data_IF_306722528300
#
_entry.id   IF_306722528300
#
_cell.length_a   1.000
_cell.length_b   1.000
_cell.length_c   1.000
_cell.angle_alpha   90.00
_cell.angle_beta   90.00
_cell.angle_gamma   90.00
#
_symmetry.space_group_name_H-M   'P 1'
#
loop_
_entity.id
_entity.type
_entity.pdbx_description
1 polymer ?
#
# COMPACT_ATOMS: atom_id res chain seq x y z
N UNK A 1 -5.68 -8.07 66.79
CA UNK A 1 -4.22 -8.97 66.33
C UNK A 1 -3.42 -8.21 65.05
N UNK A 2 -2.28 -7.34 65.51
CA UNK A 2 -1.90 -6.25 64.37
C UNK A 2 -0.81 -7.09 64.20
N UNK A 3 0.27 -6.99 62.56
CA UNK A 3 1.11 -7.18 62.59
C UNK A 3 1.87 -6.31 61.20
N UNK A 4 2.14 -5.75 61.43
CA UNK A 4 2.85 -4.90 60.60
C UNK A 4 4.54 -5.30 60.18
N UNK A 5 4.87 -5.43 59.54
CA UNK A 5 6.27 -5.32 58.84
C UNK A 5 6.46 -4.12 57.86
N UNK A 6 7.42 -3.51 57.71
CA UNK A 6 8.13 -2.12 57.18
C UNK A 6 8.77 -3.12 56.59
N UNK A 7 9.68 -2.56 55.12
CA UNK A 7 10.47 -2.34 54.77
C UNK A 7 11.11 -1.69 53.40
N UNK A 8 11.65 -0.65 54.41
CA UNK A 8 12.06 0.71 53.15
C UNK A 8 13.69 -0.17 52.44
N UNK A 9 13.44 0.54 51.70
CA UNK A 9 14.90 0.73 50.70
C UNK A 9 15.34 1.82 50.00
N UNK A 10 16.50 2.46 49.49
CA UNK A 10 17.01 3.63 49.47
C UNK A 10 17.15 4.64 48.40
N UNK A 11 16.84 5.88 48.12
CA UNK A 11 16.90 6.58 46.94
C UNK A 11 18.66 6.43 46.85
N UNK A 12 19.24 6.39 45.78
CA UNK A 12 20.21 6.74 45.02
C UNK A 12 20.16 7.69 44.47
N UNK A 13 20.79 8.94 44.66
CA UNK A 13 21.30 10.31 43.26
C UNK A 13 22.40 10.53 42.64
N UNK A 14 21.81 11.27 41.82
CA UNK A 14 23.08 11.50 40.69
C UNK A 14 24.75 11.59 41.02
N UNK A 15 25.18 11.19 40.03
CA UNK A 15 26.26 12.01 39.35
C UNK A 15 27.00 11.84 38.06
N UNK A 16 27.09 12.96 37.42
CA UNK A 16 27.50 12.79 36.19
C UNK A 16 28.75 13.04 36.48
N UNK A 17 29.85 12.14 35.50
CA UNK A 17 31.41 12.59 34.98
C UNK A 17 31.65 12.04 33.48
N UNK A 18 32.07 12.97 32.78
CA UNK A 18 32.65 13.11 31.69
C UNK A 18 34.10 12.05 31.93
N UNK A 19 34.62 11.53 31.35
CA UNK A 19 35.45 11.44 30.69
C UNK A 19 35.74 10.55 28.99
N UNK A 20 36.41 11.07 27.98
CA UNK A 20 37.59 10.65 26.99
C UNK A 20 37.99 9.90 27.48
N UNK A 21 38.93 8.62 26.58
CA UNK A 21 40.09 8.23 25.85
C UNK A 21 40.14 7.21 25.39
N UNK A 22 40.55 7.22 24.07
CA UNK A 22 41.41 5.74 23.61
C UNK A 22 41.96 4.42 24.67
N UNK A 23 42.00 3.50 24.11
CA UNK A 23 42.90 2.55 23.56
C UNK A 23 42.64 1.89 22.90
N UNK A 24 44.19 1.66 22.15
CA UNK A 24 44.26 0.16 20.94
C UNK A 24 44.92 -0.48 21.55
N UNK A 25 43.88 -1.76 21.03
CA UNK A 25 44.60 -2.76 21.47
C UNK A 25 45.27 -3.59 20.19
N UNK A 26 46.60 -3.93 20.20
CA UNK A 26 47.36 -4.78 19.37
C UNK A 26 48.04 -6.02 20.17
N UNK A 27 48.32 -7.01 18.73
CA UNK A 27 48.91 -8.64 19.07
C UNK A 27 47.81 -9.89 19.38
N UNK A 28 48.02 -10.71 18.64
CA UNK A 28 49.01 -11.10 17.76
C UNK A 28 49.04 -11.75 16.69
N UNK A 29 50.17 -12.31 15.63
CA UNK A 29 49.74 -12.80 14.37
C UNK A 29 50.62 -14.41 14.06
N UNK A 30 50.70 -14.73 13.21
CA UNK A 30 51.29 -15.95 13.12
C UNK A 30 49.75 -17.36 12.97
N UNK A 31 49.87 -17.90 12.06
CA UNK A 31 50.57 -18.73 10.94
C UNK A 31 49.83 -18.35 9.52
N UNK A 32 51.06 -18.53 8.18
CA UNK A 32 50.90 -17.98 7.19
C UNK A 32 50.49 -19.32 5.94
N UNK A 33 50.13 -18.95 5.09
CA UNK A 33 50.57 -19.49 3.67
C UNK A 33 49.07 -19.16 2.60
N UNK A 34 49.27 -18.98 1.72
CA UNK A 34 50.04 -18.35 1.00
C UNK A 34 49.67 -18.12 -1.03
N UNK A 35 49.31 -17.18 -1.69
CA UNK A 35 48.68 -17.29 -2.75
C UNK A 35 48.41 -15.75 -3.20
N UNK A 36 49.58 -14.64 -3.59
CA UNK A 36 49.62 -13.58 -4.22
C UNK A 36 49.18 -13.52 -5.75
N UNK A 37 48.06 -12.70 -6.17
CA UNK A 37 48.88 -12.01 -7.14
C UNK A 37 47.95 -10.25 -6.95
N UNK A 38 48.89 -9.16 -6.49
CA UNK A 38 48.56 -7.46 -6.74
C UNK A 38 48.40 -7.10 -8.51
N UNK A 39 47.69 -6.04 -8.10
CA UNK A 39 47.11 -5.38 -9.61
C UNK A 39 47.63 -4.43 -10.30
N UNK A 40 47.08 -3.84 -11.20
CA UNK A 40 47.90 -2.69 -12.07
C UNK A 40 46.49 -2.35 -13.27
N UNK A 41 46.16 -1.39 -13.77
CA UNK A 41 46.33 -0.06 -13.23
C UNK A 41 45.15 0.57 -14.54
N UNK A 42 45.08 2.20 -14.39
CA UNK A 42 43.98 3.02 -15.21
C UNK A 42 44.77 2.90 -16.84
N UNK A 43 43.67 3.53 -17.29
CA UNK A 43 43.74 4.29 -18.55
C UNK A 43 42.89 4.71 -19.32
N UNK A 44 42.76 5.65 -19.59
CA UNK A 44 41.75 6.70 -20.49
C UNK A 44 41.19 6.59 -21.68
N UNK A 45 39.98 7.60 -22.10
CA UNK A 45 39.31 7.31 -23.15
C UNK A 45 40.35 7.90 -24.25
N UNK A 46 39.93 7.89 -25.62
CA UNK A 46 38.86 9.34 -26.25
C UNK A 46 38.67 9.29 -27.43
N UNK A 47 37.15 9.82 -27.56
CA UNK A 47 37.20 10.61 -28.81
C UNK A 47 36.44 10.40 -30.28
N UNK A 48 35.67 10.43 -30.94
CA UNK A 48 34.92 10.82 -32.26
C UNK A 48 33.91 10.60 -32.97
N UNK A 49 32.81 11.76 -32.96
CA UNK A 49 32.81 12.65 -34.33
C UNK A 49 31.94 11.59 -35.25
N UNK A 50 31.12 11.79 -36.34
CA UNK A 50 30.25 13.07 -36.42
C UNK A 50 29.01 12.60 -37.38
N UNK A 51 28.34 14.06 -37.65
CA UNK A 51 26.51 13.64 -38.29
C UNK A 51 26.56 13.55 -39.98
N UNK A 52 25.29 13.81 -40.87
CA UNK A 52 24.87 14.61 -40.26
C UNK A 52 23.58 14.60 -40.44
N UNK A 53 22.42 15.67 -40.36
CA UNK A 53 21.27 15.60 -41.03
C UNK A 53 20.60 15.81 -42.64
N UNK A 54 19.35 14.97 -42.59
CA UNK A 54 18.63 14.95 -44.02
C UNK A 54 17.44 15.47 -43.71
N UNK A 55 17.14 17.06 -44.34
CA UNK A 55 16.09 17.57 -44.33
C UNK A 55 14.17 16.62 -45.22
N UNK A 56 13.74 16.30 -44.98
CA UNK A 56 12.13 16.36 -45.69
C UNK A 56 10.93 17.47 -45.37
N UNK A 57 10.62 18.19 -46.03
CA UNK A 57 9.83 19.15 -45.88
C UNK A 57 8.41 18.10 -46.69
N UNK A 58 6.82 18.81 -46.05
CA UNK A 58 5.78 18.53 -46.82
C UNK A 58 5.20 17.62 -46.27
N UNK A 59 3.64 17.42 -45.55
CA UNK A 59 2.67 16.72 -46.00
C UNK A 59 1.82 17.26 -45.00
N UNK A 60 0.91 18.45 -45.46
CA UNK A 60 -0.63 18.74 -44.68
C UNK A 60 -1.31 18.15 -43.42
N UNK A 61 -2.18 18.74 -42.90
CA UNK A 61 -2.47 18.87 -41.34
C UNK A 61 -3.18 17.82 -40.97
N UNK A 62 -3.07 17.69 -39.82
CA UNK A 62 -3.40 16.65 -39.13
C UNK A 62 -4.75 17.20 -38.59
N UNK A 63 -5.79 16.31 -39.17
CA UNK A 63 -7.08 16.13 -38.66
C UNK A 63 -7.74 15.51 -37.28
N UNK A 64 -7.33 16.10 -35.81
CA UNK A 64 -7.46 15.86 -34.49
C UNK A 64 -8.92 15.49 -34.54
N UNK A 65 -9.06 14.01 -35.05
CA UNK A 65 -10.36 13.36 -34.10
C UNK A 65 -9.81 13.10 -32.76
N UNK A 66 -10.37 13.23 -31.87
CA UNK A 66 -9.44 13.08 -30.63
C UNK A 66 -10.71 11.34 -30.04
N UNK A 67 -9.42 10.50 -30.45
CA UNK A 67 -9.39 9.54 -30.12
C UNK A 67 -9.27 9.88 -28.14
N UNK A 68 -10.37 9.09 -27.74
CA UNK A 68 -10.31 9.13 -26.53
C UNK A 68 -9.89 7.74 -26.43
N UNK A 69 -8.97 7.64 -25.70
CA UNK A 69 -7.70 6.51 -25.76
C UNK A 69 -8.10 6.23 -24.17
N UNK A 70 -9.20 5.60 -23.29
CA UNK A 70 -9.55 5.40 -22.28
C UNK A 70 -8.79 3.82 -21.92
N UNK A 71 -6.96 4.45 -21.69
CA UNK A 71 -6.09 3.73 -21.64
C UNK A 71 -6.78 2.35 -19.94
N UNK A 72 -7.34 1.92 -20.00
CA UNK A 72 -7.92 0.75 -19.01
C UNK A 72 -6.57 0.04 -18.40
N UNK A 73 -6.11 0.11 -17.34
CA UNK A 73 -4.94 -0.29 -16.63
C UNK A 73 -5.24 -1.92 -16.68
N UNK A 74 -3.90 -2.15 -17.02
CA UNK A 74 -3.92 -3.76 -17.50
C UNK A 74 -4.30 -4.53 -16.36
N UNK A 75 -4.75 -4.19 -15.02
CA UNK A 75 -4.99 -4.62 -13.82
C UNK A 75 -7.03 -5.13 -14.12
N UNK A 76 -7.40 -3.36 -14.74
CA UNK A 76 -8.26 -3.77 -15.17
C UNK A 76 -9.30 -4.73 -15.84
N UNK A 77 -8.20 -4.94 -17.05
CA UNK A 77 -8.26 -6.01 -17.95
C UNK A 77 -8.24 -7.17 -17.43
N UNK A 78 -7.24 -7.68 -16.87
CA UNK A 78 -7.52 -8.76 -15.77
C UNK A 78 -8.51 -9.09 -15.02
N UNK A 79 -9.02 -8.41 -14.83
CA UNK A 79 -10.30 -8.11 -13.58
C UNK A 79 -11.52 -8.88 -14.53
N UNK A 80 -11.68 -7.75 -15.24
CA UNK A 80 -12.87 -8.19 -16.39
C UNK A 80 -12.86 -9.40 -16.86
N UNK A 81 -11.22 -10.03 -17.70
CA UNK A 81 -11.39 -11.21 -17.75
C UNK A 81 -11.63 -12.40 -17.18
N UNK A 82 -11.20 -11.90 -16.13
CA UNK A 82 -11.39 -12.99 -14.63
C UNK A 82 -12.80 -13.19 -14.22
N UNK A 83 -13.74 -12.41 -14.35
CA UNK A 83 -15.13 -12.21 -14.19
C UNK A 83 -15.92 -13.00 -15.18
N UNK A 84 -15.05 -12.38 -16.42
CA UNK A 84 -15.62 -12.98 -17.35
C UNK A 84 -15.29 -14.28 -17.75
N UNK A 85 -14.56 -14.78 -17.24
CA UNK A 85 -14.64 -16.46 -16.87
C UNK A 85 -15.57 -16.87 -16.18
N UNK A 86 -15.92 -16.50 -14.96
CA UNK A 86 -16.74 -16.85 -13.19
C UNK A 86 -17.73 -16.55 -14.14
N UNK A 87 -18.35 -15.90 -14.78
CA UNK A 87 -19.42 -15.35 -15.17
C UNK A 87 -19.84 -15.82 -16.70
N UNK A 88 -18.84 -16.96 -17.47
CA UNK A 88 -19.10 -17.53 -18.57
C UNK A 88 -20.39 -18.90 -18.61
N UNK A 89 -21.57 -18.48 -17.76
CA UNK A 89 -22.67 -19.36 -17.72
C UNK A 89 -23.14 -20.60 -18.67
N UNK A 90 -23.17 -19.64 -20.16
CA UNK A 90 -23.58 -20.01 -21.03
C UNK A 90 -23.06 -21.30 -22.57
N UNK A 91 -21.71 -21.07 -22.23
CA UNK A 91 -21.31 -22.10 -22.90
C UNK A 91 -20.36 -22.96 -21.93
N UNK A 92 -20.42 -23.83 -22.43
CA UNK A 92 -20.17 -25.51 -21.97
C UNK A 92 -18.78 -26.08 -22.16
N UNK A 93 -17.70 -25.18 -21.43
CA UNK A 93 -16.35 -24.86 -21.37
C UNK A 93 -15.87 -25.78 -20.40
N UNK A 94 -15.42 -27.05 -20.71
CA UNK A 94 -14.48 -28.15 -19.77
C UNK A 94 -13.43 -27.80 -19.17
N UNK A 95 -13.17 -26.62 -19.76
CA UNK A 95 -11.63 -26.29 -19.42
C UNK A 95 -11.76 -25.19 -18.49
N UNK A 96 -12.74 -24.57 -18.11
CA UNK A 96 -13.09 -23.46 -17.13
C UNK A 96 -13.26 -24.25 -15.93
N UNK A 97 -12.56 -24.14 -14.40
CA UNK A 97 -12.86 -24.04 -13.62
C UNK A 97 -14.21 -24.15 -12.69
N UNK A 98 -14.66 -22.84 -13.32
CA UNK A 98 -15.60 -21.91 -12.19
C UNK A 98 -16.82 -22.76 -12.90
N UNK A 99 -16.84 -23.30 -14.80
CA UNK A 99 -18.15 -23.81 -14.95
C UNK A 99 -18.12 -25.13 -14.49
N UNK A 100 -16.76 -25.51 -13.89
CA UNK A 100 -16.86 -27.20 -13.68
C UNK A 100 -17.69 -27.54 -11.99
N UNK A 101 -17.46 -26.75 -11.24
CA UNK A 101 -18.01 -26.55 -9.77
C UNK A 101 -19.40 -25.80 -9.82
N UNK A 102 -19.48 -24.96 -10.84
CA UNK A 102 -20.79 -24.36 -10.64
C UNK A 102 -21.96 -25.95 -11.55
N UNK A 103 -21.92 -26.29 -12.22
CA UNK A 103 -22.39 -27.47 -12.79
C UNK A 103 -22.85 -28.97 -11.64
N UNK A 104 -21.49 -28.84 -10.89
CA UNK A 104 -21.47 -29.82 -9.83
C UNK A 104 -22.39 -29.13 -8.88
N UNK A 105 -22.51 -27.94 -8.68
CA UNK A 105 -23.19 -27.42 -7.45
C UNK A 105 -24.88 -27.83 -7.99
N UNK A 106 -25.39 -27.46 -9.26
CA UNK A 106 -26.43 -27.62 -10.25
C UNK A 106 -26.73 -29.06 -9.86
N UNK A 107 -26.06 -29.97 -10.14
CA UNK A 107 -26.53 -31.36 -10.29
C UNK A 107 -27.12 -32.01 -9.15
N UNK A 108 -25.87 -31.44 -7.63
CA UNK A 108 -25.74 -31.88 -6.58
C UNK A 108 -25.75 -30.66 -5.61
N UNK A 109 -27.69 -30.71 -5.78
CA UNK A 109 -27.75 -29.73 -4.40
C UNK A 109 -27.84 -29.98 -3.05
N UNK A 110 -28.20 -31.32 -3.13
CA UNK A 110 -28.20 -31.83 -1.52
C UNK A 110 -26.81 -32.51 -1.34
N UNK A 111 -26.56 -32.25 -0.07
CA UNK A 111 -25.27 -32.02 0.35
C UNK A 111 -24.70 -33.62 0.80
N UNK A 112 -25.59 -34.62 0.93
CA UNK A 112 -24.85 -36.34 1.53
C UNK A 112 -24.95 -36.54 -0.31
N UNK A 113 -25.98 -35.95 -1.24
CA UNK A 113 -25.09 -36.35 -2.81
C UNK A 113 -24.19 -35.83 -3.21
N UNK A 114 -24.03 -34.54 -2.92
CA UNK A 114 -22.66 -33.59 -3.07
C UNK A 114 -21.38 -34.28 -2.59
N UNK A 115 -21.31 -34.61 -1.69
CA UNK A 115 -20.48 -35.48 -0.60
C UNK A 115 -19.88 -36.91 -1.37
N UNK A 116 -21.19 -37.92 -1.99
CA UNK A 116 -20.87 -38.72 -2.31
C UNK A 116 -20.07 -38.65 -4.36
N UNK A 117 -20.46 -37.47 -4.39
CA UNK A 117 -20.06 -37.42 -5.67
C UNK A 117 -18.80 -36.63 -5.81
N UNK A 118 -18.46 -36.10 -4.76
CA UNK A 118 -16.54 -35.83 -4.51
C UNK A 118 -15.59 -36.72 -4.65
N UNK A 119 -15.10 -36.97 -5.58
CA UNK A 119 -13.71 -38.27 -5.87
C UNK A 119 -12.53 -37.37 -6.46
N UNK A 120 -11.61 -37.65 -6.23
CA UNK A 120 -10.34 -37.62 -6.51
C UNK A 120 -9.95 -36.91 -8.07
N UNK A 121 -10.19 -37.44 -9.01
CA UNK A 121 -10.46 -36.78 -10.56
C UNK A 121 -11.28 -35.51 -10.66
N UNK A 122 -12.15 -35.39 -9.82
CA UNK A 122 -12.78 -34.24 -10.10
C UNK A 122 -12.00 -33.17 -9.24
N UNK A 123 -11.41 -33.62 -8.33
CA UNK A 123 -10.51 -32.35 -7.24
C UNK A 123 -9.45 -32.36 -8.13
N UNK A 124 -8.55 -33.01 -8.72
CA UNK A 124 -7.73 -33.08 -9.58
C UNK A 124 -8.14 -32.33 -10.81
N UNK A 125 -8.87 -32.61 -11.79
CA UNK A 125 -9.23 -31.81 -12.62
C UNK A 125 -9.58 -30.30 -12.53
N UNK A 126 -10.48 -30.03 -11.54
CA UNK A 126 -10.98 -28.47 -11.20
C UNK A 126 -9.37 -27.73 -10.71
N UNK A 127 -9.09 -28.22 -10.00
CA UNK A 127 -7.62 -27.72 -9.55
C UNK A 127 -6.07 -27.37 -10.70
N UNK A 128 -6.13 -28.47 -10.92
CA UNK A 128 -4.78 -28.89 -12.20
C UNK A 128 -5.56 -27.53 -13.19
N UNK A 129 -6.86 -27.11 -13.60
CA UNK A 129 -6.93 -26.02 -14.42
C UNK A 129 -6.87 -24.79 -13.83
N UNK A 130 -6.32 -24.56 -12.44
CA UNK A 130 -6.37 -23.62 -11.80
C UNK A 130 -5.18 -23.19 -11.64
N UNK A 131 -4.74 -24.15 -11.00
CA UNK A 131 -3.17 -24.48 -11.16
C UNK A 131 -2.12 -25.41 -11.64
N UNK A 132 -1.82 -25.22 -12.88
CA UNK A 132 -1.26 -26.37 -13.96
C UNK A 132 -0.30 -27.52 -12.85
N UNK A 133 0.06 -27.28 -11.85
CA UNK A 133 1.17 -27.95 -11.12
C UNK A 133 0.45 -28.81 -10.08
N UNK A 134 -0.63 -28.57 -10.05
CA UNK A 134 -1.68 -29.12 -8.72
C UNK A 134 -1.52 -30.51 -9.01
N UNK A 135 -1.32 -31.49 -8.35
CA UNK A 135 -1.45 -32.75 -7.87
C UNK A 135 -1.73 -33.09 -6.71
N UNK A 136 -2.67 -34.47 -6.39
CA UNK A 136 -3.51 -34.68 -4.76
C UNK A 136 -3.63 -36.72 -5.54
N UNK A 137 -2.77 -37.03 -4.59
CA UNK A 137 -2.59 -39.04 -4.70
C UNK A 137 -3.89 -39.04 -4.56
N UNK A 138 -4.36 -40.43 -4.43
CA UNK A 138 -5.11 -40.88 -3.77
C UNK A 138 -4.92 -41.07 -2.27
N UNK A 139 -4.22 -41.28 -1.53
CA UNK A 139 -3.87 -41.76 -0.21
C UNK A 139 -4.02 -40.62 0.42
N UNK A 140 -3.66 -39.26 -0.08
CA UNK A 140 -3.70 -37.79 -0.01
C UNK A 140 -5.44 -37.15 0.34
N UNK A 141 -6.10 -38.06 -0.62
CA UNK A 141 -7.37 -37.19 -0.77
C UNK A 141 -8.28 -38.49 0.24
N UNK A 142 -7.70 -40.11 0.68
CA UNK A 142 -8.95 -40.46 1.82
C UNK A 142 -8.38 -39.98 2.82
N UNK A 143 -6.80 -39.49 3.00
CA UNK A 143 -6.91 -38.37 4.12
C UNK A 143 -7.66 -37.39 4.48
N UNK A 144 -7.78 -36.69 3.50
CA UNK A 144 -9.02 -35.65 3.34
C UNK A 144 -10.01 -35.84 3.66
N UNK A 145 -11.01 -36.77 3.17
CA UNK A 145 -11.94 -38.01 3.40
C UNK A 145 -12.45 -38.14 4.78
N UNK A 146 -11.17 -38.21 5.53
CA UNK A 146 -11.45 -38.79 7.19
C UNK A 146 -11.57 -37.48 8.10
N UNK A 147 -10.85 -36.00 7.75
CA UNK A 147 -10.80 -35.50 8.67
C UNK A 147 -12.09 -35.00 9.38
N UNK A 148 -12.25 -34.86 10.16
CA UNK A 148 -13.37 -34.34 11.30
C UNK A 148 -13.19 -32.86 11.73
N UNK A 149 -14.60 -32.27 11.75
CA UNK A 149 -14.10 -30.76 12.41
C UNK A 149 -13.75 -30.65 13.58
N UNK A 150 -13.45 -29.46 14.16
CA UNK A 150 -12.92 -29.64 15.55
C UNK A 150 -14.07 -27.96 15.92
N UNK A 151 -14.89 -27.96 16.83
CA UNK A 151 -15.88 -27.13 16.32
C UNK A 151 -15.47 -25.93 17.64
N UNK A 152 -15.48 -24.87 17.92
CA UNK A 152 -14.85 -23.92 18.68
C UNK A 152 -15.85 -22.81 18.82
N UNK A 153 -16.16 -22.84 20.35
CA UNK A 153 -17.51 -21.61 20.86
C UNK A 153 -16.43 -20.03 20.90
N UNK A 154 -17.48 -19.74 20.86
CA UNK A 154 -17.30 -17.77 21.45
C UNK A 154 -16.38 -17.57 22.56
N UNK A 155 -15.72 -17.01 23.16
CA UNK A 155 -14.94 -16.42 22.69
C UNK A 155 -14.13 -17.51 21.15
N UNK A 156 -13.45 -16.99 20.90
CA UNK A 156 -12.60 -18.29 20.01
C UNK A 156 -10.99 -17.96 20.56
N UNK A 157 -10.97 -16.56 20.64
CA UNK A 157 -9.41 -16.43 21.46
C UNK A 157 -8.96 -17.43 22.34
N UNK A 158 -9.83 -18.04 23.24
CA UNK A 158 -9.26 -18.68 24.19
C UNK A 158 -9.07 -20.08 23.60
N UNK A 159 -9.68 -20.50 23.15
CA UNK A 159 -9.47 -21.76 22.33
C UNK A 159 -8.72 -22.08 21.05
N UNK A 160 -7.80 -21.09 20.40
CA UNK A 160 -6.88 -20.97 19.73
C UNK A 160 -5.45 -21.28 19.89
N UNK A 161 -5.31 -21.18 20.93
CA UNK A 161 -3.62 -21.46 21.05
C UNK A 161 -3.48 -23.37 21.64
N UNK A 162 -4.74 -23.55 21.82
CA UNK A 162 -4.90 -25.06 22.04
C UNK A 162 -4.89 -25.77 21.34
N UNK A 163 -5.75 -25.09 20.41
CA UNK A 163 -5.98 -26.45 19.31
C UNK A 163 -5.31 -26.35 17.58
N UNK A 164 -4.79 -25.01 17.66
CA UNK A 164 -4.59 -24.42 16.64
C UNK A 164 -2.94 -24.30 16.64
N UNK A 165 -1.89 -24.11 18.01
CA UNK A 165 -0.75 -23.74 18.37
C UNK A 165 -0.53 -22.04 18.30
N UNK A 166 -0.14 -21.53 18.93
CA UNK A 166 0.57 -20.32 18.83
C UNK A 166 0.42 -19.54 17.03
N UNK A 167 0.57 -18.46 17.45
CA UNK A 167 0.39 -17.66 15.90
C UNK A 167 1.90 -17.10 15.80
N UNK A 168 3.31 -18.05 14.88
CA UNK A 168 4.28 -18.23 15.21
C UNK A 168 4.72 -17.47 14.05
N UNK A 169 6.16 -16.61 13.83
CA UNK A 169 6.51 -15.85 12.58
C UNK A 169 7.08 -16.76 11.91
N UNK A 170 7.40 -17.83 11.94
CA UNK A 170 7.78 -18.96 11.04
C UNK A 170 7.28 -20.74 11.51
N UNK A 171 7.24 -21.11 10.23
CA UNK A 171 6.93 -22.54 10.20
C UNK A 171 5.85 -23.65 11.09
N UNK A 172 5.87 -23.54 12.35
CA UNK A 172 4.98 -23.87 13.51
C UNK A 172 3.62 -23.34 13.60
N UNK A 173 2.48 -23.65 12.41
CA UNK A 173 1.37 -23.51 12.82
C UNK A 173 0.38 -24.58 12.06
N UNK A 174 -0.82 -24.73 12.43
CA UNK A 174 -1.37 -25.68 12.22
C UNK A 174 -1.71 -25.19 10.96
N UNK A 175 -1.80 -26.07 10.06
CA UNK A 175 -2.28 -25.82 8.33
C UNK A 175 -3.92 -26.82 8.30
N UNK A 176 -4.53 -25.86 7.70
CA UNK A 176 -6.20 -26.41 7.43
C UNK A 176 -6.77 -25.97 7.11
N UNK A 177 -8.50 -25.92 7.22
CA UNK A 177 -9.79 -25.01 6.23
C UNK A 177 -10.64 -24.80 7.97
N UNK A 178 -11.10 -23.52 7.53
CA UNK A 178 -12.08 -23.20 8.66
C UNK A 178 -13.54 -22.65 8.09
N UNK A 179 -14.65 -22.90 8.77
CA UNK A 179 -15.86 -22.57 8.52
C UNK A 179 -16.40 -21.93 9.00
N UNK A 180 -16.83 -20.84 8.90
CA UNK A 180 -17.91 -20.09 9.87
C UNK A 180 -19.51 -20.25 9.13
N UNK A 181 -20.16 -20.45 10.39
CA UNK A 181 -21.60 -20.73 10.01
C UNK A 181 -22.18 -19.51 10.92
N UNK A 182 -23.36 -18.88 10.31
CA UNK A 182 -24.22 -17.56 10.76
C UNK A 182 -25.19 -18.39 11.59
N UNK A 183 -25.15 -18.44 12.81
CA UNK A 183 -26.31 -18.81 13.44
C UNK A 183 -27.85 -18.56 13.63
N UNK A 184 -27.70 -16.80 12.59
CA UNK A 184 -28.85 -16.43 12.60
C UNK A 184 -29.73 -16.38 11.14
N UNK A 185 -28.65 -16.96 10.39
CA UNK A 185 -29.36 -17.21 8.92
C UNK A 185 -28.66 -18.42 8.37
N UNK A 186 -27.85 -18.92 8.94
CA UNK A 186 -27.32 -20.29 8.19
C UNK A 186 -25.94 -20.10 7.56
N UNK A 187 -25.53 -18.74 6.48
CA UNK A 187 -25.14 -18.70 6.18
C UNK A 187 -23.79 -19.08 6.60
N UNK A 188 -22.78 -19.86 5.42
CA UNK A 188 -21.71 -20.30 5.60
C UNK A 188 -20.41 -19.68 4.69
N UNK A 189 -19.09 -19.19 5.61
CA UNK A 189 -17.78 -19.26 4.81
C UNK A 189 -16.81 -20.10 4.97
N UNK A 190 -16.29 -21.05 3.96
CA UNK A 190 -14.99 -21.32 3.87
C UNK A 190 -13.59 -20.94 3.72
N UNK A 191 -12.74 -20.96 4.48
CA UNK A 191 -11.79 -20.56 3.81
C UNK A 191 -10.23 -21.53 4.50
N UNK A 192 -9.38 -21.21 4.19
CA UNK A 192 -7.81 -21.87 4.14
C UNK A 192 -6.54 -21.56 4.58
N UNK A 193 -5.61 -21.44 5.51
CA UNK A 193 -4.35 -21.47 5.68
C UNK A 193 -3.38 -22.65 5.89
N UNK A 194 -2.51 -22.34 5.60
CA UNK A 194 -1.13 -23.14 6.14
C UNK A 194 -1.01 -22.87 7.44
N UNK A 195 -1.29 -22.06 7.63
CA UNK A 195 -0.69 -21.09 9.21
C UNK A 195 -2.57 -20.47 9.71
N UNK A 196 -3.39 -21.38 10.07
CA UNK A 196 -4.69 -21.16 10.36
C UNK A 196 -5.02 -20.16 11.43
N UNK A 197 -3.83 -20.05 12.68
CA UNK A 197 -3.75 -18.91 13.70
C UNK A 197 -3.64 -18.22 13.42
N UNK A 198 -2.50 -17.68 12.39
CA UNK A 198 -2.03 -16.32 11.95
C UNK A 198 -3.10 -16.06 10.91
N UNK A 199 -3.60 -16.69 10.29
CA UNK A 199 -5.10 -16.38 9.30
C UNK A 199 -6.34 -15.73 10.07
N UNK A 200 -6.48 -16.36 11.34
CA UNK A 200 -7.95 -16.17 12.46
C UNK A 200 -7.65 -14.95 12.64
N UNK A 201 -6.29 -14.89 13.58
CA UNK A 201 -6.01 -13.97 14.57
C UNK A 201 -6.04 -12.77 13.07
N UNK A 202 -5.43 -12.83 12.47
CA UNK A 202 -5.38 -11.19 11.85
C UNK A 202 -6.40 -11.34 10.91
N UNK A 203 -7.18 -12.10 10.24
CA UNK A 203 -8.76 -11.90 9.54
C UNK A 203 -9.54 -11.10 10.31
N UNK A 204 -9.59 -11.81 11.46
CA UNK A 204 -11.19 -11.65 11.95
C UNK A 204 -11.05 -11.70 13.36
N UNK A 205 -10.20 -11.93 13.98
CA UNK A 205 -10.43 -11.99 15.82
C UNK A 205 -9.35 -10.62 16.09
N UNK A 206 -8.54 -10.23 15.60
CA UNK A 206 -7.63 -8.50 15.41
C UNK A 206 -8.46 -7.83 16.18
N UNK A 207 -7.69 -6.91 17.02
CA UNK A 207 -8.15 -5.76 17.90
C UNK A 207 -8.55 -4.84 16.96
N UNK A 208 -8.30 -5.16 15.88
CA UNK A 208 -9.15 -3.55 14.17
C UNK A 208 -10.02 -4.30 13.81
N UNK A 209 -11.08 -3.35 13.49
CA UNK A 209 -12.49 -3.23 13.02
C UNK A 209 -11.96 -4.29 12.18
N UNK A 210 -12.94 -5.16 11.36
CA UNK A 210 -13.11 -5.92 10.18
C UNK A 210 -13.88 -4.61 8.88
N UNK A 211 -12.71 -4.40 8.38
CA UNK A 211 -13.10 -3.17 7.82
C UNK A 211 -13.44 -3.68 5.50
N UNK A 212 -12.83 -4.91 5.57
CA UNK A 212 -13.13 -5.40 4.71
C UNK A 212 -15.06 -5.38 3.76
N UNK A 213 -14.64 -5.52 2.70
CA UNK A 213 -15.96 -6.27 1.66
C UNK A 213 -16.29 -7.47 1.57
N UNK A 214 -15.50 -8.31 1.88
CA UNK A 214 -15.83 -9.78 1.42
C UNK A 214 -17.25 -9.81 2.24
N UNK A 215 -18.13 -10.73 1.46
CA UNK A 215 -19.32 -11.37 2.36
C UNK A 215 -18.94 -11.87 3.56
N UNK A 216 -18.33 -12.42 3.61
CA UNK A 216 -18.04 -12.53 5.51
C UNK A 216 -17.18 -11.91 6.25
N UNK A 217 -17.28 -10.86 5.81
CA UNK A 217 -16.32 -9.30 6.61
C UNK A 217 -17.71 -8.56 6.36
N UNK A 218 -18.46 -8.28 5.65
CA UNK A 218 -19.95 -7.42 5.75
C UNK A 218 -21.06 -8.50 6.62
N UNK A 219 -20.60 -9.46 6.70
CA UNK A 219 -21.61 -10.29 7.61
C UNK A 219 -21.40 -10.73 9.10
N UNK A 220 -20.15 -10.50 9.43
CA UNK A 220 -19.56 -10.11 10.63
C UNK A 220 -19.72 -8.62 10.91
N UNK A 221 -19.68 -7.98 10.34
CA UNK A 221 -20.03 -6.43 10.76
C UNK A 221 -21.28 -6.09 11.15
N UNK A 222 -22.14 -7.21 10.59
CA UNK A 222 -23.58 -6.76 10.79
C UNK A 222 -24.64 -7.24 11.72
N UNK A 223 -23.87 -8.68 11.95
CA UNK A 223 -24.03 -9.55 12.94
C UNK A 223 -23.52 -9.73 14.07
N UNK A 224 -22.12 -9.59 13.67
CA UNK A 224 -21.41 -9.76 14.86
C UNK A 224 -20.76 -10.82 15.13
N UNK A 225 -19.03 -11.29 15.88
CA UNK A 225 -18.85 -12.65 15.67
C UNK A 225 -19.10 -13.55 16.87
N UNK A 226 -19.84 -12.89 17.93
CA UNK A 226 -20.82 -13.92 18.71
C UNK A 226 -21.51 -14.37 18.29
N UNK A 227 -22.24 -13.98 16.90
CA UNK A 227 -23.13 -14.79 16.05
C UNK A 227 -22.74 -15.69 14.87
N UNK A 228 -21.47 -16.27 15.19
CA UNK A 228 -21.27 -17.43 14.55
C UNK A 228 -20.91 -18.65 15.09
N UNK A 229 -20.97 -20.03 14.36
CA UNK A 229 -19.73 -20.51 14.98
C UNK A 229 -19.04 -20.85 14.11
N UNK A 230 -17.31 -21.50 14.66
CA UNK A 230 -16.41 -21.61 13.54
C UNK A 230 -16.09 -23.35 14.43
N UNK A 231 -15.87 -23.80 13.13
CA UNK A 231 -15.26 -25.17 12.55
C UNK A 231 -14.30 -25.47 11.68
N UNK A 232 -13.21 -26.06 12.39
CA UNK A 232 -11.79 -26.02 11.82
C UNK A 232 -10.80 -27.29 11.51
N UNK A 233 -11.19 -27.69 10.64
CA UNK A 233 -10.81 -28.76 9.54
C UNK A 233 -8.96 -28.81 9.55
N UNK A 234 -8.42 -29.71 10.52
CA UNK A 234 -6.62 -29.33 10.57
C UNK A 234 -6.07 -30.59 9.98
N UNK A 235 -5.09 -30.44 9.00
CA UNK A 235 -4.62 -31.51 8.02
C UNK A 235 -3.39 -32.15 9.25
N UNK A 236 -3.74 -33.39 9.22
CA UNK A 236 -3.40 -34.44 10.19
C UNK A 236 -1.42 -34.02 10.07
N UNK A 237 -0.65 -33.88 11.51
CA UNK A 237 0.62 -33.14 11.70
C UNK A 237 1.55 -34.68 11.08
N UNK A 238 1.41 -35.67 10.55
CA UNK A 238 2.17 -36.33 10.18
C UNK A 238 2.31 -35.86 8.38
N UNK A 239 1.16 -35.27 8.14
CA UNK A 239 1.23 -34.21 6.93
C UNK A 239 1.45 -33.04 7.04
N UNK A 240 1.88 -32.48 7.65
CA UNK A 240 2.50 -31.07 8.05
C UNK A 240 3.73 -30.96 8.06
N UNK A 241 3.83 -29.73 7.38
CA UNK A 241 5.41 -29.39 7.28
C UNK A 241 6.25 -28.97 9.02
N UNK A 242 7.15 -30.20 9.12
CA UNK A 242 8.26 -30.53 10.01
C UNK A 242 8.19 -29.43 11.53
N UNK A 243 7.32 -29.71 12.70
CA UNK A 243 7.46 -29.48 13.99
C UNK A 243 8.93 -29.54 14.46
N UNK A 244 10.01 -29.18 13.59
CA UNK A 244 11.04 -29.29 14.22
C UNK A 244 11.70 -28.82 13.32
N UNK A 245 13.22 -27.60 13.32
CA UNK A 245 14.11 -26.92 12.69
C UNK A 245 14.26 -27.45 11.34
N UNK A 246 14.35 -26.27 10.57
CA UNK A 246 14.59 -26.04 8.84
C UNK A 246 16.05 -26.44 8.24
N UNK A 247 16.42 -27.46 9.17
CA UNK A 247 18.04 -28.29 9.44
C UNK A 247 17.84 -29.22 9.73
N UNK A 248 17.98 -30.38 7.98
CA UNK A 248 18.19 -31.55 7.95
C UNK A 248 17.80 -32.89 7.99
N UNK A 249 17.36 -33.16 6.76
CA UNK A 249 17.57 -34.47 6.80
C UNK A 249 16.14 -35.68 7.03
N UNK A 250 15.41 -35.14 7.91
CA UNK A 250 13.92 -36.14 8.36
C UNK A 250 13.39 -36.50 7.39
N UNK A 251 13.13 -37.82 6.81
CA UNK A 251 12.45 -38.38 5.50
C UNK A 251 11.00 -38.66 6.19
N UNK A 252 10.10 -37.55 5.48
CA UNK A 252 8.92 -37.54 6.28
C UNK A 252 8.08 -36.59 6.26
N UNK A 253 8.75 -35.39 5.86
CA UNK A 253 8.32 -33.74 6.02
C UNK A 253 7.77 -33.50 4.17
N UNK A 254 6.16 -33.16 4.41
CA UNK A 254 6.01 -32.61 2.89
C UNK A 254 6.43 -31.20 2.75
N UNK A 255 6.94 -31.15 1.63
CA UNK A 255 7.30 -30.13 0.83
C UNK A 255 6.02 -28.68 1.10
N UNK A 256 6.10 -27.24 0.99
CA UNK A 256 5.19 -26.64 1.61
C UNK A 256 4.48 -26.77 0.61
N UNK A 257 4.22 -26.67 -1.09
CA UNK A 257 3.79 -26.88 -1.85
C UNK A 257 2.86 -27.94 -1.78
N UNK A 258 2.99 -29.28 -1.48
CA UNK A 258 1.76 -30.46 -1.40
C UNK A 258 1.17 -30.17 -0.18
N UNK A 259 1.80 -29.66 1.09
CA UNK A 259 0.55 -29.10 2.29
C UNK A 259 -0.26 -28.35 1.38
N UNK A 260 0.09 -26.63 1.09
CA UNK A 260 -0.64 -26.48 0.36
C UNK A 260 -1.46 -26.61 -0.81
N UNK A 261 -1.24 -27.77 -1.07
CA UNK A 261 -2.07 -28.51 -2.11
C UNK A 261 -2.98 -29.06 -1.35
N UNK A 262 -2.80 -30.12 -0.51
CA UNK A 262 -4.17 -30.19 0.43
C UNK A 262 -4.49 -29.69 1.07
N UNK A 263 -4.49 -28.43 1.79
CA UNK A 263 -5.10 -27.83 2.18
C UNK A 263 -6.12 -26.71 1.26
N UNK A 264 -5.56 -26.48 0.23
CA UNK A 264 -6.21 -26.38 -1.19
C UNK A 264 -7.57 -27.68 -1.90
N UNK A 265 -7.27 -28.42 -1.95
CA UNK A 265 -8.43 -29.32 -2.02
C UNK A 265 -9.22 -30.07 -0.72
N UNK A 266 -8.97 -29.50 0.08
CA UNK A 266 -9.77 -29.70 1.40
C UNK A 266 -10.98 -28.35 1.57
N UNK A 267 -10.22 -27.17 1.65
CA UNK A 267 -11.21 -26.24 0.68
C UNK A 267 -11.92 -26.22 -0.29
N UNK A 268 -11.49 -26.92 -1.24
CA UNK A 268 -12.47 -26.90 -2.53
C UNK A 268 -13.43 -28.37 -2.23
N UNK A 269 -13.20 -29.16 -1.46
CA UNK A 269 -13.49 -30.34 -0.82
C UNK A 269 -15.20 -30.04 -0.53
N UNK A 270 -14.63 -28.76 0.50
CA UNK A 270 -15.64 -28.23 1.80
C UNK A 270 -16.73 -26.90 0.97
N UNK A 271 -16.72 -26.24 0.05
CA UNK A 271 -16.72 -25.48 -0.87
C UNK A 271 -18.17 -26.39 -1.27
N UNK A 272 -17.80 -27.27 -2.48
CA UNK A 272 -18.57 -28.54 -3.20
C UNK A 272 -19.63 -28.99 -2.24
N UNK A 273 -19.34 -29.48 -1.57
CA UNK A 273 -20.40 -30.08 -0.47
C UNK A 273 -21.51 -29.08 0.26
N UNK A 274 -20.75 -28.10 0.70
CA UNK A 274 -21.70 -26.66 1.59
C UNK A 274 -21.89 -25.66 0.98
N UNK A 275 -21.75 -25.86 -0.47
CA UNK A 275 -22.24 -24.95 -1.05
C UNK A 275 -22.32 -23.20 -0.68
N UNK A 276 -21.05 -22.80 0.17
CA UNK A 276 -21.28 -21.53 1.38
C UNK A 276 -21.59 -20.24 0.73
N UNK A 277 -22.92 -19.58 1.17
CA UNK A 277 -22.83 -18.35 0.44
C UNK A 277 -22.15 -17.06 0.89
N UNK A 278 -21.54 -17.23 1.68
CA UNK A 278 -20.47 -15.93 1.97
C UNK A 278 -19.47 -16.68 0.66
N UNK A 279 -19.19 -17.31 0.25
CA UNK A 279 -17.79 -17.72 -0.48
C UNK A 279 -18.48 -17.10 -2.28
N UNK A 280 -17.66 -15.92 -2.40
CA UNK A 280 -18.68 -15.15 -3.89
C UNK A 280 -17.92 -15.88 -5.05
N UNK A 281 -16.60 -16.90 -4.94
CA UNK A 281 -15.65 -17.57 -5.52
C UNK A 281 -16.36 -19.23 -4.62
N UNK A 282 -16.56 -20.06 -5.49
CA UNK A 282 -16.51 -21.18 -5.39
C UNK A 282 -15.39 -22.38 -5.55
N UNK A 283 -14.04 -21.04 -6.12
CA UNK A 283 -12.86 -22.21 -6.30
C UNK A 283 -11.83 -22.31 -5.64
N UNK A 284 -11.45 -22.76 -4.53
CA UNK A 284 -10.69 -22.99 -3.81
C UNK A 284 -8.95 -22.23 -4.46
N UNK A 285 -8.37 -21.10 -3.37
CA UNK A 285 -7.44 -20.66 -3.99
C UNK A 285 -7.57 -19.14 -4.48
N UNK A 286 -8.73 -19.23 -5.32
CA UNK A 286 -9.11 -18.07 -6.05
C UNK A 286 -9.04 -16.89 -5.33
N UNK A 287 -8.48 -15.91 -5.59
CA UNK A 287 -8.91 -14.46 -5.27
C UNK A 287 -9.95 -13.87 -5.97
N UNK A 288 -10.80 -13.31 -5.50
CA UNK A 288 -12.03 -12.51 -6.30
C UNK A 288 -10.80 -11.44 -6.97
N UNK A 289 -10.97 -11.44 -8.15
CA UNK A 289 -9.91 -10.98 -8.43
C UNK A 289 -9.75 -9.42 -8.40
N UNK A 290 -8.78 -9.45 -6.99
CA UNK A 290 -8.91 -7.85 -6.80
C UNK A 290 -7.90 -7.34 -7.47
N UNK A 291 -9.37 -5.88 -7.67
CA UNK A 291 -8.34 -4.61 -8.08
C UNK A 291 -7.48 -4.48 -7.23
N UNK A 292 -6.52 -4.20 -7.56
CA UNK A 292 -5.00 -4.82 -7.18
C UNK A 292 -5.02 -4.05 -5.69
N UNK A 293 -4.63 -5.04 -4.49
CA UNK A 293 -4.99 -4.79 -3.18
C UNK A 293 -4.39 -3.50 -2.36
N UNK A 294 -3.56 -2.49 -3.94
CA UNK A 294 -2.93 -1.33 -3.20
C UNK A 294 -4.07 -0.52 -3.55
N UNK A 295 -5.14 -0.76 -4.11
CA UNK A 295 -6.26 0.09 -3.92
C UNK A 295 -7.71 0.11 -2.95
N UNK A 296 -7.58 -0.88 -1.96
CA UNK A 296 -8.12 -1.76 -1.03
C UNK A 296 -7.48 -1.58 0.59
N UNK A 297 -6.14 -1.32 0.27
CA UNK A 297 -6.11 -0.24 1.77
C UNK A 297 -6.57 0.59 2.00
N UNK A 298 -6.58 0.14 3.49
CA UNK A 298 -7.30 1.20 4.73
C UNK A 298 -6.30 2.37 4.49
N UNK A 299 -6.65 3.43 4.26
CA UNK A 299 -6.14 4.72 4.51
C UNK A 299 -6.67 5.15 6.16
N UNK A 300 -6.19 5.24 6.58
CA UNK A 300 -6.45 6.22 8.42
C UNK A 300 -6.11 7.37 8.59
N UNK A 301 -6.91 8.09 9.21
CA UNK A 301 -6.93 9.68 9.01
C UNK A 301 -6.83 9.95 10.86
N UNK A 302 -5.88 10.79 10.90
CA UNK A 302 -5.91 11.01 12.50
C UNK A 302 -5.87 12.64 12.82
N UNK A 303 -6.20 13.07 13.74
CA UNK A 303 -5.98 14.37 14.06
C UNK A 303 -5.21 14.34 15.29
N UNK A 304 -4.03 15.17 14.39
CA UNK A 304 -2.65 15.33 14.71
C UNK A 304 -2.67 16.20 16.12
N UNK A 305 -3.44 16.97 16.19
CA UNK A 305 -3.64 17.67 17.41
C UNK A 305 -4.15 17.09 18.94
N UNK A 306 -4.88 16.58 18.22
CA UNK A 306 -5.70 15.66 19.34
C UNK A 306 -5.77 14.10 19.71
N UNK A 307 -4.29 13.66 18.98
CA UNK A 307 -4.02 12.75 18.59
C UNK A 307 -4.86 11.59 18.63
N UNK A 308 -5.67 12.02 17.54
CA UNK A 308 -6.98 11.03 17.38
C UNK A 308 -7.23 9.85 16.26
N UNK A 309 -6.96 8.97 16.28
CA UNK A 309 -7.82 8.58 15.28
C UNK A 309 -9.50 8.80 14.96
N UNK A 310 -9.63 9.33 14.21
CA UNK A 310 -10.80 10.00 13.66
C UNK A 310 -11.59 9.48 12.38
N UNK A 311 -10.90 8.48 12.00
CA UNK A 311 -11.71 7.93 10.39
C UNK A 311 -10.93 6.97 9.81
N UNK A 312 -11.43 6.24 9.14
CA UNK A 312 -10.72 4.70 8.80
C UNK A 312 -11.36 4.79 7.54
N UNK A 313 -11.19 4.88 5.98
CA UNK A 313 -11.50 5.01 4.88
C UNK A 313 -11.08 3.35 3.77
N UNK A 314 -11.76 2.50 3.07
CA UNK A 314 -11.60 1.75 2.69
C UNK A 314 -10.78 2.44 1.12
N UNK A 315 -9.80 2.88 0.32
CA UNK A 315 -8.72 2.65 -0.66
C UNK A 315 -8.38 4.22 -0.68
N UNK A 316 -7.72 4.70 -0.48
CA UNK A 316 -6.44 5.82 -1.49
C UNK A 316 -7.79 6.87 -2.12
N UNK A 317 -8.68 6.87 -3.00
CA UNK A 317 -9.10 7.27 -3.92
C UNK A 317 -10.44 7.62 -3.13
N UNK A 318 -10.95 7.20 -2.59
CA UNK A 318 -12.31 7.09 -1.70
C UNK A 318 -11.64 8.78 -0.45
N UNK A 319 -10.69 8.18 -0.25
CA UNK A 319 -9.97 9.28 0.97
C UNK A 319 -9.90 10.24 0.47
N UNK A 320 -9.19 10.61 -0.52
CA UNK A 320 -8.37 11.64 -1.66
C UNK A 320 -10.21 12.17 -1.57
N UNK A 321 -11.39 11.63 -2.24
CA UNK A 321 -12.44 12.34 -2.52
C UNK A 321 -12.95 13.15 -1.54
N UNK A 322 -12.60 12.46 -0.40
CA UNK A 322 -13.61 13.05 1.09
C UNK A 322 -13.06 14.16 1.55
N UNK A 323 -11.44 14.27 0.90
CA UNK A 323 -10.65 15.53 1.59
C UNK A 323 -10.76 16.28 0.78
N UNK A 324 -11.65 16.36 -0.22
CA UNK A 324 -11.50 17.09 -1.36
C UNK A 324 -10.20 17.53 -2.28
N UNK A 325 -9.10 16.16 -2.52
CA UNK A 325 -8.10 16.32 -3.18
C UNK A 325 -7.88 15.29 -3.80
N UNK A 326 -6.73 15.34 -4.84
CA UNK A 326 -6.05 14.94 -5.68
C UNK A 326 -5.29 13.85 -5.55
N UNK A 327 -5.44 12.30 -5.69
CA UNK A 327 -4.74 11.22 -5.36
C UNK A 327 -3.28 11.65 -5.26
N UNK A 328 -2.79 11.77 -6.27
CA UNK A 328 -1.41 12.87 -6.01
C UNK A 328 -1.02 13.60 -5.15
N UNK A 329 -1.57 14.21 -4.79
CA UNK A 329 -1.55 14.75 -3.61
C UNK A 329 -1.22 14.03 -1.89
N UNK A 330 -2.43 13.12 -2.79
CA UNK A 330 -2.81 12.32 -1.17
C UNK A 330 -1.29 11.63 -0.96
N UNK A 331 -0.72 11.35 -2.01
CA UNK A 331 0.54 10.58 -1.72
C UNK A 331 2.07 11.18 -1.38
N UNK A 332 1.69 12.56 -1.16
CA UNK A 332 2.77 13.04 -0.98
C UNK A 332 2.54 13.37 0.40
N UNK A 333 1.56 13.18 1.22
CA UNK A 333 1.50 13.20 2.95
C UNK A 333 1.49 11.71 3.21
N UNK A 334 0.57 10.69 2.52
CA UNK A 334 1.06 9.30 2.91
C UNK A 334 2.98 8.87 2.49
N UNK A 335 4.01 10.06 1.90
CA UNK A 335 5.00 9.68 1.74
C UNK A 335 5.77 10.49 2.88
N UNK A 336 5.16 11.76 3.23
CA UNK A 336 5.89 11.82 4.34
C UNK A 336 5.37 11.87 5.35
N UNK A 337 6.06 11.07 6.98
CA UNK A 337 5.09 10.92 7.98
C UNK A 337 5.03 12.49 8.89
N UNK A 338 5.65 13.38 8.64
CA UNK A 338 5.84 14.56 9.07
C UNK A 338 5.27 15.55 8.51
N UNK A 339 4.26 15.18 7.33
CA UNK A 339 3.29 16.16 6.66
C UNK A 339 1.99 16.15 6.69
N UNK A 340 1.64 17.49 7.60
CA UNK A 340 0.07 17.30 7.78
C UNK A 340 -0.70 18.01 6.72
N UNK A 341 -1.80 17.28 6.39
CA UNK A 341 -2.96 17.50 5.43
C UNK A 341 -3.59 18.98 6.13
N UNK A 342 -4.01 19.54 5.23
CA UNK A 342 -4.22 21.14 6.04
C UNK A 342 -3.41 21.73 7.53
N UNK A 343 -2.25 21.40 7.76
CA UNK A 343 -1.82 21.24 9.12
C UNK A 343 -2.09 20.78 10.18
N UNK A 344 -3.32 19.78 9.88
CA UNK A 344 -4.05 19.40 11.03
C UNK A 344 -4.28 17.61 11.48
N UNK A 345 -4.18 17.36 9.75
CA UNK A 345 -4.85 15.84 9.69
C UNK A 345 -3.20 15.17 9.12
N UNK A 346 -2.82 14.02 9.67
CA UNK A 346 -2.24 12.99 9.71
C UNK A 346 -2.50 11.83 8.66
N UNK A 347 -2.34 11.38 7.77
CA UNK A 347 -2.83 10.36 6.88
C UNK A 347 -1.94 8.69 6.82
N UNK A 348 -2.09 7.71 7.33
CA UNK A 348 -1.63 6.62 7.01
C UNK A 348 -2.30 5.59 6.51
N UNK A 349 -1.04 4.56 5.41
CA UNK A 349 -1.96 3.63 4.76
C UNK A 349 -1.66 2.12 5.89
N UNK A 350 -1.74 2.41 6.97
CA UNK A 350 -0.69 1.26 8.33
C UNK A 350 -1.84 1.72 9.53
N UNK A 351 -2.16 1.35 10.27
CA UNK A 351 -2.12 1.61 11.08
C UNK A 351 -0.97 2.40 12.61
N UNK A 352 -1.10 3.29 12.99
CA UNK A 352 0.20 3.98 13.78
C UNK A 352 -0.05 2.82 15.21
N UNK A 353 1.03 2.00 15.40
CA UNK A 353 0.90 1.10 16.61
C UNK A 353 2.17 1.61 17.38
N UNK A 354 1.31 1.98 18.69
CA UNK A 354 2.64 3.03 19.46
C UNK A 354 1.68 3.42 21.11
N UNK A 355 0.55 3.61 20.89
CA UNK A 355 -0.10 4.12 21.89
C UNK A 355 0.04 5.82 21.91
N UNK A 356 0.26 6.08 20.75
CA UNK A 356 0.34 7.67 20.95
C UNK A 356 -1.13 8.11 20.46
N UNK A 357 -1.58 7.58 19.63
CA UNK A 357 -3.21 7.69 19.04
C UNK A 357 -4.35 7.07 19.94
N UNK A 358 -5.21 7.71 20.06
CA UNK A 358 -6.37 7.15 20.59
C UNK A 358 -7.27 6.69 19.75
N UNK A 359 -8.35 5.83 19.93
CA UNK A 359 -9.44 5.70 18.43
C UNK A 359 -10.70 6.39 19.14
N UNK A 360 -11.03 7.31 18.35
CA UNK A 360 -12.55 8.28 18.43
C UNK A 360 -13.38 8.41 16.82
N UNK A 361 -13.62 7.02 16.20
CA UNK A 361 -14.04 7.06 15.20
C UNK A 361 -15.44 8.42 15.11
N UNK A 362 -15.45 9.22 13.98
CA UNK A 362 -16.70 9.81 13.01
C UNK A 362 -17.39 9.46 12.15
N UNK A 363 -18.63 9.89 12.32
CA UNK A 363 -19.14 9.78 10.87
C UNK A 363 -18.65 10.29 9.92
N UNK A 364 -19.11 10.14 8.56
CA UNK A 364 -18.93 10.58 7.48
C UNK A 364 -19.23 12.12 7.26
N UNK A 365 -20.75 12.16 8.33
CA UNK A 365 -20.97 14.01 8.06
C UNK A 365 -20.34 14.77 9.00
N UNK A 366 -19.99 14.22 9.86
CA UNK A 366 -19.01 14.71 11.08
C UNK A 366 -18.08 14.66 10.63
N UNK A 367 -17.37 14.21 10.10
CA UNK A 367 -15.67 14.43 9.15
C UNK A 367 -16.07 15.29 8.46
N UNK A 368 -16.94 15.59 7.29
CA UNK A 368 -17.16 16.77 5.99
C UNK A 368 -17.43 18.08 6.92
N UNK A 369 -18.17 18.38 7.92
CA UNK A 369 -18.46 19.71 9.17
C UNK A 369 -16.79 20.21 8.94
N UNK A 370 -16.24 18.91 9.87
CA UNK A 370 -15.30 19.07 10.56
C UNK A 370 -14.10 19.86 9.56
N UNK A 371 -14.25 19.19 8.69
CA UNK A 371 -12.90 19.72 7.20
C UNK A 371 -13.37 20.83 7.08
N UNK A 372 -14.44 21.07 6.67
CA UNK A 372 -15.22 22.79 6.25
C UNK A 372 -14.83 23.80 7.62
N UNK A 373 -14.90 23.52 8.90
CA UNK A 373 -14.50 24.46 9.69
C UNK A 373 -13.22 24.39 9.67
N UNK A 374 -12.33 23.05 9.28
CA UNK A 374 -10.72 23.83 9.41
C UNK A 374 -10.64 24.76 8.38
N UNK A 375 -11.27 24.44 6.54
CA UNK A 375 -10.92 24.98 5.67
C UNK A 375 -11.13 26.65 5.69
N UNK A 376 -12.74 27.00 6.31
CA UNK A 376 -13.01 28.27 6.68
C UNK A 376 -11.98 28.79 7.20
N UNK A 377 -11.43 28.56 8.72
CA UNK A 377 -10.65 29.25 9.22
C UNK A 377 -9.36 29.22 8.61
N UNK A 378 -8.80 28.53 7.60
CA UNK A 378 -7.67 28.97 6.94
C UNK A 378 -8.35 29.73 5.93
N UNK A 379 -9.29 30.03 5.01
CA UNK A 379 -9.34 30.94 4.08
C UNK A 379 -9.27 32.67 5.02
N UNK A 380 -10.29 32.47 5.88
CA UNK A 380 -10.28 33.78 6.91
C UNK A 380 -8.27 34.17 7.38
N UNK A 381 -7.69 33.16 7.83
CA UNK A 381 -6.26 33.70 8.16
C UNK A 381 -5.62 34.20 6.57
N UNK A 382 -5.37 33.07 5.13
CA UNK A 382 -5.28 33.51 4.26
C UNK A 382 -5.85 35.17 3.33
N UNK A 383 -7.09 35.51 3.90
CA UNK A 383 -7.63 36.88 3.10
C UNK A 383 -6.89 38.10 4.51
N UNK A 384 -6.55 37.77 5.62
CA UNK A 384 -5.63 38.57 6.33
C UNK A 384 -4.43 38.45 6.48
N UNK A 385 -3.54 37.86 5.62
CA UNK A 385 -2.08 37.73 5.43
C UNK A 385 -1.65 37.90 4.19
N UNK A 386 -2.42 38.17 3.54
CA UNK A 386 -1.96 38.48 1.76
C UNK A 386 -2.00 39.39 2.00
N UNK A 387 -0.99 40.60 1.48
CA UNK A 387 -0.95 41.76 1.16
C UNK A 387 -1.97 41.83 -0.39
N UNK A 388 -2.68 43.25 -0.62
CA UNK A 388 -3.53 43.29 -1.58
C UNK A 388 -2.22 43.30 -2.86
N UNK A 389 -2.95 42.78 -4.25
CA UNK A 389 -2.42 42.69 -5.34
C UNK A 389 -1.50 44.03 -5.77
N UNK A 390 -2.29 45.04 -5.24
CA UNK A 390 -1.59 46.47 -5.43
C UNK A 390 -0.37 46.88 -4.59
N UNK A 391 -0.52 45.91 -3.31
CA UNK A 391 0.56 46.62 -2.15
C UNK A 391 1.94 45.43 -3.00
N UNK A 392 1.29 44.54 -3.59
CA UNK A 392 2.32 43.59 -4.22
C UNK A 392 3.34 44.27 -5.06
N UNK A 393 2.26 45.07 -5.96
CA UNK A 393 2.76 45.29 -7.09
C UNK A 393 3.67 47.32 -6.88
N UNK A 394 3.09 47.44 -6.14
CA UNK A 394 3.73 48.54 -5.51
C UNK A 394 5.11 48.52 -4.69
N UNK A 395 5.26 47.07 -3.77
CA UNK A 395 6.86 46.62 -3.30
C UNK A 395 7.10 46.40 -4.44
N UNK A 396 7.36 46.01 -6.16
CA UNK A 396 7.80 45.09 -6.89
C UNK A 396 8.27 46.51 -7.72
N UNK A 397 7.57 47.86 -8.02
CA UNK A 397 8.17 48.85 -8.96
C UNK A 397 8.71 50.16 -8.47
N UNK A 398 9.99 49.40 -8.27
CA UNK A 398 11.08 50.26 -7.62
C UNK A 398 11.58 51.08 -8.98
N UNK A 399 11.60 52.20 -8.73
CA UNK A 399 12.37 53.12 -9.73
C UNK A 399 13.81 52.49 -9.92
N UNK A 400 13.74 52.95 -11.45
CA UNK A 400 15.35 51.85 -12.28
C UNK A 400 15.64 53.39 -12.68
N UNK A 401 17.48 54.12 -12.65
CA UNK A 401 17.86 54.42 -13.24
C UNK A 401 18.44 53.67 -14.26
N UNK A 402 18.58 54.50 -15.29
CA UNK A 402 19.65 53.83 -16.53
C UNK A 402 20.46 55.28 -16.60
N UNK A 403 21.46 54.87 -16.98
CA UNK A 403 22.53 55.44 -17.18
C UNK A 403 23.46 55.24 -18.56
N UNK A 404 23.55 55.61 -19.41
CA UNK A 404 23.75 55.22 -20.89
C UNK A 404 25.70 56.01 -20.49
N UNK A 405 26.43 54.95 -20.49
CA UNK A 405 27.98 54.83 -19.98
C UNK A 405 28.78 55.92 -21.31
N UNK A 406 28.22 55.99 -22.56
CA UNK A 406 28.63 56.50 -23.87
C UNK A 406 28.09 57.97 -24.07
N UNK A 407 26.72 58.24 -23.90
CA UNK A 407 26.15 59.41 -23.76
C UNK A 407 26.26 60.11 -22.59
N UNK A 408 26.74 59.72 -21.45
CA UNK A 408 26.62 60.40 -20.02
C UNK A 408 24.89 60.27 -19.66
N UNK A 409 24.30 60.21 -20.68
CA UNK A 409 22.68 60.58 -20.29
C UNK A 409 22.09 59.67 -19.61
N UNK A 410 21.23 60.20 -18.11
CA UNK A 410 20.92 59.62 -17.10
C UNK A 410 19.37 59.73 -17.52
N UNK A 411 18.37 58.45 -17.05
CA UNK A 411 16.61 58.53 -17.70
C UNK A 411 16.67 57.69 -16.53
N UNK A 412 15.33 57.97 -15.74
CA UNK A 412 14.79 57.07 -14.73
C UNK A 412 13.52 56.70 -15.01
N UNK A 413 12.58 55.34 -14.78
CA UNK A 413 11.82 54.74 -14.96
C UNK A 413 10.76 54.64 -14.09
N UNK A 414 9.50 54.32 -14.05
CA UNK A 414 8.76 53.93 -12.83
C UNK A 414 8.74 52.61 -12.78
N UNK A 415 9.41 51.97 -13.16
CA UNK A 415 9.49 50.27 -13.41
C UNK A 415 10.67 49.61 -14.11
N UNK A 416 11.26 48.63 -13.61
CA UNK A 416 12.27 47.82 -14.59
C UNK A 416 11.74 47.07 -15.69
N UNK A 417 10.53 47.32 -15.88
CA UNK A 417 9.94 46.60 -17.02
C UNK A 417 10.03 47.80 -18.29
N UNK A 418 9.57 49.21 -17.86
CA UNK A 418 9.79 50.14 -18.85
C UNK A 418 11.30 50.44 -19.24
N UNK A 419 12.02 50.42 -18.62
CA UNK A 419 13.69 50.35 -18.90
C UNK A 419 14.29 49.25 -19.66
N UNK A 420 13.49 48.26 -19.64
CA UNK A 420 13.73 47.16 -20.60
C UNK A 420 12.90 47.53 -22.18
N UNK A 421 12.02 48.04 -21.90
CA UNK A 421 11.34 48.05 -23.14
C UNK A 421 12.21 49.44 -23.94
N UNK A 422 12.91 49.87 -23.18
CA UNK A 422 13.28 51.46 -23.90
C UNK A 422 15.02 50.67 -24.32
N UNK A 423 15.76 50.08 -23.72
CA UNK A 423 16.94 49.07 -24.28
C UNK A 423 16.42 48.54 -25.30
N UNK A 424 16.04 47.75 -25.64
CA UNK A 424 15.26 46.89 -26.76
C UNK A 424 14.77 48.11 -27.83
N UNK A 425 14.52 48.93 -27.75
CA UNK A 425 14.12 49.52 -28.59
C UNK A 425 15.23 51.03 -29.20
N UNK A 426 16.30 51.09 -28.40
CA UNK A 426 17.51 51.71 -28.36
C UNK A 426 17.92 51.44 -29.36
N UNK A 427 18.87 50.63 -30.17
CA UNK A 427 18.79 49.64 -31.09
C UNK A 427 18.82 48.61 -31.21
N UNK A 428 19.00 47.91 -32.58
CA UNK A 428 18.41 46.18 -32.80
C UNK A 428 19.83 45.57 -31.97
N UNK A 429 20.84 45.32 -31.68
CA UNK A 429 21.84 44.81 -31.38
C UNK A 429 21.17 44.92 -29.34
N UNK A 430 20.40 45.53 -29.03
CA UNK A 430 19.89 45.33 -27.53
C UNK A 430 18.45 44.65 -28.12
N UNK A 431 17.75 44.29 -28.79
CA UNK A 431 16.29 43.85 -29.34
C UNK A 431 16.09 42.59 -28.14
N UNK A 432 16.88 41.98 -27.68
CA UNK A 432 16.85 40.60 -26.72
C UNK A 432 17.44 40.81 -25.61
N UNK A 433 16.77 42.03 -25.02
CA UNK A 433 16.88 42.69 -23.33
C UNK A 433 15.43 42.13 -22.63
N UNK A 434 16.26 40.83 -21.74
CA UNK A 434 14.84 40.36 -20.91
C UNK A 434 15.11 41.16 -19.12
N UNK A 435 13.66 41.15 -18.87
CA UNK A 435 13.98 41.81 -17.91
C UNK A 435 14.59 40.87 -16.85
N UNK A 436 15.02 39.49 -16.62
CA UNK A 436 15.36 38.84 -15.88
C UNK A 436 17.42 39.07 -15.78
N UNK A 437 17.58 39.53 -16.99
CA UNK A 437 19.37 40.13 -17.28
C UNK A 437 18.97 41.28 -16.63
N UNK A 438 17.90 42.19 -17.54
CA UNK A 438 18.47 43.91 -16.60
C UNK A 438 18.19 43.86 -15.24
N UNK A 439 17.18 43.31 -14.77
CA UNK A 439 17.36 43.26 -13.02
C UNK A 439 18.31 42.57 -12.54
N UNK A 440 19.22 41.69 -12.90
CA UNK A 440 20.52 41.12 -12.77
C UNK A 440 21.76 42.25 -12.56
N UNK A 441 21.66 42.62 -13.90
CA UNK A 441 22.73 43.92 -13.85
C UNK A 441 22.30 45.29 -13.16
N UNK A 442 20.96 45.38 -12.83
CA UNK A 442 21.25 46.81 -12.09
C UNK A 442 21.36 46.31 -10.54
N UNK A 443 21.21 44.84 -10.47
CA UNK A 443 21.78 44.72 -8.68
C UNK A 443 22.66 44.32 -8.74
N UNK A 444 23.91 44.15 -10.11
CA UNK A 444 25.28 44.16 -9.42
C UNK A 444 26.38 45.41 -10.15
N UNK A 445 25.20 46.20 -10.61
CA UNK A 445 26.04 47.50 -11.19
C UNK A 445 26.69 47.06 -12.33
N UNK A 446 26.67 45.88 -13.19
CA UNK A 446 27.72 45.19 -14.00
C UNK A 446 26.51 45.99 -14.97
N UNK A 447 27.87 46.83 -16.81
CA UNK A 447 27.05 47.65 -17.55
C UNK A 447 26.17 46.19 -18.41
N UNK A 448 24.63 46.71 -18.34
CA UNK A 448 24.85 45.66 -20.05
C UNK A 448 24.64 46.23 -21.02
N UNK A 449 25.49 45.07 -22.09
CA UNK A 449 26.67 45.05 -22.67
C UNK A 449 27.55 45.84 -23.07
N UNK A 450 27.89 46.58 -21.79
CA UNK A 450 29.06 47.33 -21.89
C UNK A 450 28.40 49.09 -22.07
N UNK A 451 27.19 49.22 -22.27
CA UNK A 451 26.55 50.56 -22.14
C UNK A 451 25.73 50.80 -21.63
N UNK A 452 24.42 50.17 -20.79
CA UNK A 452 23.80 50.92 -20.03
C UNK A 452 23.87 50.30 -18.60
N UNK A 453 24.17 51.08 -17.63
CA UNK A 453 24.41 51.21 -16.22
C UNK A 453 23.07 51.23 -15.47
N UNK A 454 22.45 50.00 -14.78
CA UNK A 454 21.04 50.51 -14.15
C UNK A 454 21.58 50.38 -12.67
N UNK A 455 20.46 51.03 -11.93
CA UNK A 455 20.50 50.78 -10.77
C UNK A 455 18.83 51.17 -10.02
N UNK A 456 18.50 50.45 -9.33
CA UNK A 456 17.26 50.99 -8.50
C UNK A 456 17.45 51.93 -7.43
N UNK A 457 16.60 53.09 -7.70
CA UNK A 457 16.62 54.32 -6.72
C UNK A 457 15.13 53.68 -5.61
N UNK A 458 15.35 53.76 -4.38
CA UNK A 458 14.00 53.78 -3.18
C UNK A 458 13.47 55.08 -3.30
#
# INVERSE_FOLDING_TARGET
MYLKVAGKLPKFNKNVVHRSCSSKIVFSSSWLNQGDRLPRLFFAIPHGAGGPWAALKGLDPFNKKFFSTTIRLASERKSADFWHKVNSKNKVNEMNPHYLVERFLQIYSDRELAKLNINLDLINRIMSLHNPDFSLTLEDFNILKSIQPISLNYPFELSLPGVLGKPLRRGEGSAGVYLFTNKINGDRYVGSSINLATRLKNGYFGQLPIVGQRKIEVSIREHGLANFNLDVYLIPRDNQVGGSSFNEGSAGAKDKKTLQNLVLSLEQMLIMELNPELNEIKIAGSSPGTLTSKNLRNSYLYDAKNKELIYIVSGRKNLAKILGCNENALKRYLANKNKLYLNHFFVADDVLTGGEYNTKLISLAELEAYLNKIRMGRKNYLTKSVPSREETILKYCKQVELTNLVTKEVLIFGSLTKATEFINEYSPEFSNANKASISRNARTGVPYKGVFKLRYID
#
